data_IF_065963517330
#
_entry.id   IF_065963517330
#
_cell.length_a   1.000
_cell.length_b   1.000
_cell.length_c   1.000
_cell.angle_alpha   90.00
_cell.angle_beta   90.00
_cell.angle_gamma   90.00
#
_symmetry.space_group_name_H-M   'P 1'
#
loop_
_entity.id
_entity.type
_entity.pdbx_description
1 polymer ?
#
# COMPACT_ATOMS: atom_id res chain seq x y z
N UNK A 1 -40.69 18.12 1.04
CA UNK A 1 -40.00 18.80 -0.34
C UNK A 1 -38.62 19.06 0.08
N UNK A 2 -37.59 18.34 1.59
CA UNK A 2 -36.20 18.37 1.28
C UNK A 2 -35.98 17.06 0.40
N UNK A 3 -37.08 16.17 0.87
CA UNK A 3 -36.96 14.32 0.44
C UNK A 3 -36.61 14.36 -1.20
N UNK A 4 -37.47 14.80 -1.37
CA UNK A 4 -38.52 15.16 -3.05
C UNK A 4 -37.11 16.18 -3.86
N UNK A 5 -36.43 16.77 -3.54
CA UNK A 5 -35.23 17.22 -4.01
C UNK A 5 -34.18 16.47 -4.05
N UNK A 6 -33.57 15.64 -3.05
CA UNK A 6 -32.32 14.65 -2.69
C UNK A 6 -33.13 13.59 -3.87
N UNK A 7 -33.78 13.16 -3.61
CA UNK A 7 -34.41 12.01 -4.41
C UNK A 7 -34.38 12.37 -6.49
N UNK A 8 -34.61 13.93 -6.06
CA UNK A 8 -34.38 14.02 -7.76
C UNK A 8 -33.04 14.44 -8.00
N UNK A 9 -32.45 15.13 -7.38
CA UNK A 9 -30.57 15.33 -7.38
C UNK A 9 -29.99 13.63 -7.71
N UNK A 10 -30.38 12.54 -7.32
CA UNK A 10 -30.10 11.35 -6.90
C UNK A 10 -30.43 10.65 -8.78
N UNK A 11 -31.76 10.74 -8.97
CA UNK A 11 -32.35 10.40 -10.51
C UNK A 11 -31.24 11.20 -11.25
N UNK A 12 -30.84 12.70 -11.26
CA UNK A 12 -29.87 12.95 -12.05
C UNK A 12 -28.51 12.35 -12.30
N UNK A 13 -27.82 11.83 -10.86
CA UNK A 13 -26.69 11.28 -10.62
C UNK A 13 -26.61 10.17 -11.57
N UNK A 14 -28.10 9.26 -11.18
CA UNK A 14 -28.31 8.06 -11.30
C UNK A 14 -28.29 7.69 -13.16
N UNK A 15 -28.83 8.33 -13.78
CA UNK A 15 -28.87 8.72 -15.27
C UNK A 15 -27.80 8.95 -15.74
N UNK A 16 -26.58 9.86 -15.37
CA UNK A 16 -25.55 10.30 -15.97
C UNK A 16 -24.62 9.09 -15.54
N UNK A 17 -24.54 8.33 -14.47
CA UNK A 17 -24.23 6.82 -13.77
C UNK A 17 -24.08 5.65 -15.02
N UNK A 18 -25.72 5.87 -15.20
CA UNK A 18 -25.99 4.89 -16.20
C UNK A 18 -25.11 5.00 -17.38
N UNK A 19 -24.95 6.28 -17.87
CA UNK A 19 -24.24 6.22 -19.33
C UNK A 19 -22.96 6.39 -19.38
N UNK A 20 -22.77 7.17 -18.25
CA UNK A 20 -21.10 7.16 -18.06
C UNK A 20 -20.29 6.06 -18.07
N UNK A 21 -20.82 5.39 -16.86
CA UNK A 21 -19.93 3.87 -17.02
C UNK A 21 -20.10 2.98 -18.04
N UNK A 22 -21.02 2.65 -18.62
CA UNK A 22 -21.27 1.62 -19.69
C UNK A 22 -20.08 2.40 -20.83
N UNK A 23 -20.54 4.05 -20.81
CA UNK A 23 -19.24 4.34 -21.97
C UNK A 23 -18.11 4.00 -21.70
N UNK A 24 -17.55 4.32 -20.31
CA UNK A 24 -15.95 3.99 -20.02
C UNK A 24 -16.23 2.26 -20.36
N UNK A 25 -16.82 1.25 -20.04
CA UNK A 25 -16.47 0.22 -20.35
C UNK A 25 -16.67 -0.34 -21.52
N UNK A 26 -17.38 0.35 -22.50
CA UNK A 26 -16.94 0.16 -24.01
C UNK A 26 -15.54 0.81 -24.81
N UNK A 27 -15.81 2.12 -23.84
CA UNK A 27 -14.28 2.55 -24.44
C UNK A 27 -13.10 1.28 -23.93
N UNK A 28 -13.23 1.12 -22.66
CA UNK A 28 -11.96 0.22 -22.56
C UNK A 28 -11.83 -1.13 -23.02
N UNK A 29 -13.17 -1.69 -23.25
CA UNK A 29 -13.34 -2.59 -24.50
C UNK A 29 -12.48 -3.06 -25.95
N UNK A 30 -13.08 -1.64 -26.43
CA UNK A 30 -12.98 -1.58 -27.72
C UNK A 30 -12.13 -0.04 -28.15
N UNK A 31 -11.69 0.43 -27.35
CA UNK A 31 -11.26 1.68 -27.72
C UNK A 31 -9.56 2.12 -26.94
N UNK A 32 -9.78 1.42 -26.18
CA UNK A 32 -8.17 1.37 -25.02
C UNK A 32 -7.61 0.06 -25.16
N UNK A 33 -6.41 0.38 -25.74
CA UNK A 33 -4.80 -0.56 -25.15
C UNK A 33 -4.26 -0.20 -24.25
N UNK A 34 -4.47 1.27 -23.80
CA UNK A 34 -4.02 1.84 -22.79
C UNK A 34 -4.18 1.25 -21.31
N UNK A 35 -2.93 0.20 -21.03
CA UNK A 35 -3.08 -0.73 -19.64
C UNK A 35 -3.14 0.70 -18.48
N UNK A 36 -2.94 2.13 -18.74
CA UNK A 36 -3.39 3.06 -17.10
C UNK A 36 -4.84 3.01 -17.18
N UNK A 37 -5.64 3.22 -18.33
CA UNK A 37 -6.46 3.46 -17.43
C UNK A 37 -7.50 2.44 -17.29
N UNK A 38 -7.26 1.31 -17.84
CA UNK A 38 -7.71 -0.21 -16.87
C UNK A 38 -6.96 -0.23 -15.75
N UNK A 39 -5.92 0.14 -15.53
CA UNK A 39 -5.21 0.03 -14.26
C UNK A 39 -6.12 0.87 -13.16
N UNK A 40 -6.16 2.00 -13.61
CA UNK A 40 -6.77 3.13 -13.04
C UNK A 40 -8.49 2.48 -12.62
N UNK A 41 -9.47 2.24 -13.46
CA UNK A 41 -10.59 1.38 -13.49
C UNK A 41 -10.75 0.29 -11.99
N UNK A 42 -9.82 -0.37 -12.79
CA UNK A 42 -9.69 -1.99 -11.53
C UNK A 42 -8.91 -1.14 -10.47
N UNK A 43 -8.00 -0.45 -10.21
CA UNK A 43 -8.00 0.49 -8.64
C UNK A 43 -9.09 1.21 -8.17
N UNK A 44 -9.84 1.73 -9.01
CA UNK A 44 -10.85 2.50 -8.04
C UNK A 44 -12.33 1.25 -7.80
N UNK A 45 -12.44 0.37 -8.93
CA UNK A 45 -13.66 -0.65 -8.17
C UNK A 45 -12.92 -1.87 -7.30
N UNK A 46 -11.58 -2.15 -7.40
CA UNK A 46 -11.39 -2.97 -6.54
C UNK A 46 -10.79 -2.43 -5.32
N UNK A 47 -10.21 -1.43 -5.54
CA UNK A 47 -9.41 -0.89 -4.24
C UNK A 47 -7.73 -1.10 -3.93
N UNK A 48 -7.64 -2.85 -4.30
CA UNK A 48 -6.37 -3.12 -4.25
C UNK A 48 -5.83 -4.06 -5.61
N UNK A 49 -4.68 -3.81 -5.84
CA UNK A 49 -3.83 -4.50 -6.63
C UNK A 49 -4.19 -6.12 -6.53
N UNK A 50 -4.80 -6.35 -7.48
CA UNK A 50 -5.09 -8.67 -7.41
C UNK A 50 -4.13 -8.98 -7.12
N UNK A 51 -2.92 -8.65 -7.01
CA UNK A 51 -1.26 -9.63 -6.70
C UNK A 51 -1.08 -9.55 -5.52
N UNK A 52 -2.21 -9.12 -4.34
CA UNK A 52 -2.09 -8.72 -3.29
C UNK A 52 -2.25 -10.16 -2.06
N UNK A 53 -1.62 -11.18 -1.55
CA UNK A 53 -2.05 -12.05 -0.72
C UNK A 53 -3.41 -11.12 0.54
N UNK A 54 -4.60 -11.15 0.67
CA UNK A 54 -5.16 -10.77 1.66
C UNK A 54 -4.83 -11.59 2.69
N UNK A 55 -4.96 -10.43 3.90
CA UNK A 55 -5.25 -10.83 5.04
C UNK A 55 -6.10 -11.40 5.35
N UNK A 56 -6.28 -12.69 6.87
CA UNK A 56 -7.21 -12.49 7.37
C UNK A 56 -8.35 -11.30 7.98
N UNK A 57 -7.36 -10.26 8.32
CA UNK A 57 -7.52 -8.96 8.57
C UNK A 57 -8.35 -7.97 7.68
N UNK A 58 -7.82 -8.09 6.64
CA UNK A 58 -8.24 -7.32 5.47
C UNK A 58 -9.60 -7.94 5.16
N UNK A 59 -9.29 -8.97 5.10
CA UNK A 59 -10.60 -9.62 4.68
C UNK A 59 -12.46 -9.64 5.68
N UNK A 60 -11.91 -9.42 7.66
CA UNK A 60 -12.43 -8.78 8.19
C UNK A 60 -12.52 -7.03 7.50
N UNK A 61 -12.09 -6.05 7.16
CA UNK A 61 -12.46 -5.02 6.41
C UNK A 61 -13.20 -5.02 5.47
N UNK A 62 -12.63 -6.17 4.70
CA UNK A 62 -14.23 -6.05 3.44
C UNK A 62 -15.50 -6.08 3.73
N UNK A 63 -15.53 -7.45 4.65
CA UNK A 63 -16.79 -8.25 4.92
C UNK A 63 -18.10 -6.84 5.47
N UNK A 64 -17.34 -6.51 6.28
CA UNK A 64 -17.68 -5.64 7.70
C UNK A 64 -18.09 -3.71 6.50
N UNK A 65 -16.84 -3.84 5.39
CA UNK A 65 -17.17 -2.94 4.26
C UNK A 65 -18.67 -3.17 3.61
N UNK A 66 -18.60 -4.07 3.32
CA UNK A 66 -20.13 -4.59 2.35
C UNK A 66 -20.84 -4.37 2.99
N UNK A 67 -20.95 -5.32 4.47
CA UNK A 67 -22.37 -5.56 5.12
C UNK A 67 -22.88 -3.98 5.11
N UNK A 68 -21.78 -2.79 6.00
CA UNK A 68 -22.14 -1.53 5.41
C UNK A 68 -22.99 -0.85 4.44
N UNK A 69 -21.89 -0.90 3.43
CA UNK A 69 -22.11 -0.45 2.17
C UNK A 69 -23.45 -0.78 1.26
N UNK A 70 -23.91 -2.27 1.52
CA UNK A 70 -25.52 -2.96 1.31
C UNK A 70 -26.31 -2.44 1.64
N UNK A 71 -26.04 -2.55 3.34
CA UNK A 71 -27.12 -1.76 4.44
C UNK A 71 -27.41 -0.25 3.51
N UNK A 72 -26.44 0.99 3.28
CA UNK A 72 -26.14 2.19 3.23
C UNK A 72 -27.67 1.96 1.63
N UNK A 73 -27.12 1.19 0.49
CA UNK A 73 -27.53 1.28 -0.41
C UNK A 73 -29.33 1.05 -0.13
N UNK A 74 -29.33 -0.37 0.39
CA UNK A 74 -30.61 -0.65 0.82
C UNK A 74 -31.88 0.17 1.51
N UNK A 75 -31.12 0.86 2.17
CA UNK A 75 -31.80 1.89 3.13
C UNK A 75 -31.62 3.45 2.02
N UNK A 76 -31.22 3.60 1.13
CA UNK A 76 -31.58 4.60 0.34
C UNK A 76 -33.03 4.29 -0.40
N UNK A 77 -33.22 2.91 -1.31
CA UNK A 77 -34.41 2.30 -1.56
C UNK A 77 -35.54 2.71 -0.50
N UNK A 78 -35.46 2.55 0.57
CA UNK A 78 -36.35 2.04 1.55
C UNK A 78 -36.40 3.65 1.75
N UNK A 79 -35.97 4.53 1.88
CA UNK A 79 -36.47 5.72 1.89
C UNK A 79 -37.20 6.40 1.29
N UNK A 80 -36.63 6.09 -0.28
CA UNK A 80 -37.20 6.60 -1.30
C UNK A 80 -39.15 6.26 -1.18
N UNK A 81 -39.16 4.81 -0.95
CA UNK A 81 -40.52 4.08 -1.23
C UNK A 81 -41.00 4.51 0.38
N UNK A 82 -40.44 5.01 1.32
CA UNK A 82 -41.02 5.79 2.45
C UNK A 82 -41.95 6.83 1.96
N UNK A 83 -40.90 7.78 1.58
CA UNK A 83 -41.02 9.19 1.47
C UNK A 83 -42.69 9.43 0.05
N UNK A 84 -42.81 8.13 -0.34
CA UNK A 84 -44.02 8.64 -1.57
C UNK A 84 -44.92 7.17 -0.85
N UNK A 85 -45.17 7.45 0.09
CA UNK A 85 -45.92 6.23 1.20
C UNK A 85 -45.94 4.65 0.90
N UNK A 86 -45.02 4.45 0.01
CA UNK A 86 -45.41 2.65 -0.27
C UNK A 86 -44.54 2.11 0.94
N UNK A 87 -45.37 1.00 1.17
CA UNK A 87 -45.08 0.16 2.50
C UNK A 87 -44.27 -1.10 1.60
N UNK A 88 -43.16 -1.40 2.39
CA UNK A 88 -42.00 -2.05 2.66
C UNK A 88 -42.55 -3.27 3.12
N UNK A 89 -42.47 -4.34 2.05
CA UNK A 89 -43.38 -5.99 2.17
C UNK A 89 -41.74 -6.94 3.55
N UNK A 90 -40.99 -6.92 2.55
CA UNK A 90 -39.55 -7.05 3.75
C UNK A 90 -38.00 -6.89 3.16
N UNK A 91 -37.26 -7.21 4.23
CA UNK A 91 -35.75 -7.08 3.78
C UNK A 91 -35.41 -8.27 3.65
N UNK A 92 -34.71 -8.75 2.85
CA UNK A 92 -34.07 -9.48 2.78
C UNK A 92 -32.38 -9.55 2.96
N UNK A 93 -31.79 -10.23 4.21
CA UNK A 93 -30.37 -10.59 4.01
C UNK A 93 -29.97 -11.83 3.54
N UNK A 94 -28.93 -12.11 2.60
CA UNK A 94 -28.40 -12.88 2.43
C UNK A 94 -27.01 -12.98 2.18
N UNK A 95 -26.44 -13.99 1.99
CA UNK A 95 -24.61 -14.43 1.78
C UNK A 95 -25.11 -15.19 0.68
N UNK A 96 -23.73 -14.33 -0.55
CA UNK A 96 -23.59 -15.07 -1.64
C UNK A 96 -22.18 -15.24 -1.39
N UNK A 97 -21.58 -17.07 -1.24
CA UNK A 97 -20.57 -16.82 -1.15
C UNK A 97 -19.98 -16.62 0.13
N UNK A 98 -19.24 -15.65 -0.05
CA UNK A 98 -18.54 -14.58 1.28
C UNK A 98 -19.11 -13.77 1.45
N UNK A 99 -20.00 -12.89 0.32
CA UNK A 99 -20.51 -11.69 -0.09
C UNK A 99 -21.91 -11.66 0.62
N UNK A 100 -21.50 -10.42 1.72
CA UNK A 100 -23.19 -10.73 2.60
C UNK A 100 -23.80 -9.79 1.73
N UNK A 101 -25.36 -10.05 1.26
CA UNK A 101 -25.85 -8.93 0.04
C UNK A 101 -27.41 -8.59 1.01
N UNK A 102 -27.92 -8.01 0.28
CA UNK A 102 -29.11 -7.09 1.03
C UNK A 102 -30.01 -6.91 0.16
N UNK A 103 -31.72 -6.84 -0.38
CA UNK A 103 -32.43 -6.40 -1.29
C UNK A 103 -33.50 -5.88 -0.04
N UNK A 104 -34.23 -4.96 -0.53
CA UNK A 104 -35.54 -4.47 -0.26
C UNK A 104 -36.50 -5.00 -1.04
N UNK A 105 -37.52 -5.84 -0.86
CA UNK A 105 -38.80 -6.21 -1.33
C UNK A 105 -40.11 -5.15 -1.52
N UNK A 106 -40.45 -4.87 -2.58
CA UNK A 106 -41.99 -3.80 -2.71
C UNK A 106 -42.66 -4.75 -3.99
N UNK A 107 -43.84 -3.96 -3.74
CA UNK A 107 -44.68 -4.61 -4.60
C UNK A 107 -44.39 -3.94 -6.44
N UNK A 108 -43.77 -4.42 -7.10
CA UNK A 108 -43.26 -4.05 -8.32
C UNK A 108 -43.94 -3.33 -9.03
N UNK A 109 -45.67 -4.15 -9.19
CA UNK A 109 -47.01 -3.84 -10.09
C UNK A 109 -47.48 -2.01 -9.34
N UNK A 110 -47.47 -2.02 -8.43
CA UNK A 110 -47.72 -0.86 -7.36
C UNK A 110 -46.65 0.25 -8.02
N UNK A 111 -45.43 -0.05 -8.18
CA UNK A 111 -44.07 0.71 -8.48
C UNK A 111 -44.39 1.04 -10.13
N UNK A 112 -44.92 0.31 -10.37
CA UNK A 112 -45.24 0.38 -11.90
C UNK A 112 -46.63 1.75 -12.02
N UNK A 113 -47.15 1.57 -11.54
CA UNK A 113 -48.59 2.31 -11.50
C UNK A 113 -48.00 3.48 -11.32
N UNK A 114 -46.77 4.20 -10.61
CA UNK A 114 -46.21 5.22 -10.61
C UNK A 114 -46.14 6.40 -11.34
N UNK A 115 -45.89 7.63 -11.21
CA UNK A 115 -45.51 8.29 -12.07
C UNK A 115 -44.05 8.16 -12.36
N UNK A 116 -43.81 7.84 -13.87
CA UNK A 116 -42.21 7.74 -14.27
C UNK A 116 -40.89 8.23 -13.02
N UNK A 117 -41.39 9.49 -13.00
CA UNK A 117 -39.89 9.97 -12.25
C UNK A 117 -40.35 9.93 -10.90
N UNK A 118 -41.20 9.39 -10.32
CA UNK A 118 -41.58 8.59 -8.77
C UNK A 118 -40.51 7.60 -8.94
N UNK A 119 -40.65 6.24 -9.89
CA UNK A 119 -40.15 5.18 -9.78
C UNK A 119 -38.71 5.59 -10.27
N UNK A 120 -38.03 6.37 -11.22
CA UNK A 120 -36.44 7.01 -11.12
C UNK A 120 -36.23 6.93 -9.78
N UNK A 121 -36.65 7.78 -8.88
CA UNK A 121 -36.52 8.56 -7.76
C UNK A 121 -35.75 7.14 -6.91
N UNK A 122 -37.14 5.88 -6.85
CA UNK A 122 -36.86 5.11 -6.31
C UNK A 122 -35.35 3.91 -6.57
N UNK A 123 -35.57 3.99 -8.08
CA UNK A 123 -34.47 3.29 -8.58
C UNK A 123 -33.07 3.30 -8.04
N UNK A 124 -33.01 4.77 -8.47
CA UNK A 124 -31.20 5.73 -8.64
C UNK A 124 -30.91 5.92 -6.74
N UNK A 125 -32.07 5.74 -6.14
CA UNK A 125 -32.19 5.84 -4.78
C UNK A 125 -30.62 4.93 -3.84
N UNK A 126 -30.39 3.93 -4.24
CA UNK A 126 -29.10 3.22 -3.15
C UNK A 126 -27.82 3.68 -4.65
N UNK A 127 -27.60 3.33 -5.61
CA UNK A 127 -26.51 4.35 -6.31
C UNK A 127 -26.95 5.46 -5.96
N UNK A 128 -27.44 6.76 -5.58
CA UNK A 128 -27.12 8.09 -4.84
C UNK A 128 -26.64 8.46 -3.24
N UNK A 129 -27.34 6.72 -2.55
CA UNK A 129 -26.85 6.98 -1.38
C UNK A 129 -25.64 6.47 -1.14
N UNK A 130 -25.34 5.25 -1.85
CA UNK A 130 -23.77 4.79 -2.41
C UNK A 130 -23.35 5.87 -2.55
N UNK A 131 -23.37 6.71 -3.68
CA UNK A 131 -22.23 7.85 -4.15
C UNK A 131 -22.32 8.94 -2.93
N UNK A 132 -23.06 9.27 -2.12
CA UNK A 132 -23.20 10.11 -1.11
C UNK A 132 -22.26 9.74 -0.35
N UNK A 133 -22.75 8.68 0.30
CA UNK A 133 -21.69 7.69 1.62
C UNK A 133 -20.33 7.67 1.14
N UNK A 134 -19.25 7.08 -0.38
CA UNK A 134 -18.40 7.52 -0.74
C UNK A 134 -17.59 8.70 -1.01
N UNK A 135 -18.61 9.82 -0.90
CA UNK A 135 -18.25 11.10 -0.88
C UNK A 135 -17.67 11.68 1.05
N UNK A 136 -18.44 11.33 1.65
CA UNK A 136 -18.46 11.40 3.19
C UNK A 136 -17.01 10.51 3.50
N UNK A 137 -17.10 9.30 2.96
CA UNK A 137 -15.67 8.49 3.26
C UNK A 137 -14.52 9.28 2.94
N UNK A 138 -14.70 9.87 1.72
CA UNK A 138 -13.47 10.66 1.08
C UNK A 138 -13.30 11.65 2.21
N UNK A 139 -14.56 12.30 2.02
CA UNK A 139 -14.24 13.75 3.17
C UNK A 139 -14.08 13.04 4.44
N UNK A 140 -13.66 12.54 5.04
CA UNK A 140 -13.36 12.10 6.34
C UNK A 140 -11.88 11.31 6.09
N UNK A 141 -11.48 10.97 5.39
CA UNK A 141 -10.39 10.49 5.13
C UNK A 141 -9.61 11.76 4.85
N UNK A 142 -9.83 12.81 4.05
CA UNK A 142 -8.65 14.33 3.89
C UNK A 142 -9.33 15.03 4.95
N UNK A 143 -9.86 15.20 6.00
CA UNK A 143 -10.28 15.48 7.46
C UNK A 143 -9.58 14.41 8.62
N UNK A 144 -9.12 13.83 8.49
CA UNK A 144 -8.72 12.47 8.99
C UNK A 144 -7.40 13.15 10.00
N UNK A 145 -6.81 13.97 9.54
CA UNK A 145 -5.20 14.94 10.33
C UNK A 145 -5.47 15.92 11.57
N UNK A 146 -7.16 16.62 10.51
CA UNK A 146 -7.36 17.43 11.40
C UNK A 146 -8.39 16.71 13.10
N UNK A 147 -8.93 15.58 12.28
CA UNK A 147 -9.67 15.44 13.27
C UNK A 147 -9.33 14.49 14.40
N UNK A 148 -8.10 13.95 14.07
CA UNK A 148 -7.04 12.97 14.79
C UNK A 148 -5.88 13.99 15.80
N UNK A 149 -5.54 15.68 15.38
CA UNK A 149 -4.98 16.27 16.31
C UNK A 149 -4.75 16.24 17.11
N UNK A 150 -6.22 16.36 17.77
CA UNK A 150 -6.21 16.81 19.32
C UNK A 150 -5.47 15.51 19.89
N UNK A 151 -5.31 14.28 19.47
CA UNK A 151 -5.51 13.10 20.14
C UNK A 151 -3.58 12.31 19.94
N UNK A 152 -3.40 13.11 18.28
CA UNK A 152 -2.41 12.32 17.53
C UNK A 152 -1.69 13.38 17.20
N UNK A 153 -0.58 13.25 16.87
CA UNK A 153 1.00 14.51 16.43
C UNK A 153 1.16 13.15 14.93
N UNK A 154 0.79 14.00 13.98
CA UNK A 154 2.10 13.47 12.76
C UNK A 154 3.80 12.91 13.23
N UNK A 155 4.29 12.05 13.19
CA UNK A 155 5.64 11.91 13.85
C UNK A 155 6.81 12.53 12.85
N UNK A 156 7.75 12.86 12.92
CA UNK A 156 9.16 13.27 11.51
C UNK A 156 9.61 11.92 11.32
N UNK A 157 9.06 10.82 11.53
CA UNK A 157 10.10 9.70 11.82
C UNK A 157 8.72 8.56 11.78
N UNK A 158 8.73 7.89 11.12
CA UNK A 158 7.77 6.49 10.95
C UNK A 158 7.68 5.48 12.08
N UNK A 159 6.67 5.36 12.84
CA UNK A 159 6.74 4.51 14.30
C UNK A 159 6.48 3.00 13.95
N UNK A 160 7.07 1.57 14.57
CA UNK A 160 6.81 0.74 14.50
C UNK A 160 5.50 0.22 15.31
N UNK A 161 4.66 0.04 14.70
CA UNK A 161 3.32 -0.45 15.64
C UNK A 161 3.30 -1.95 15.89
N UNK A 162 3.39 -3.14 15.01
CA UNK A 162 3.91 -4.30 14.95
C UNK A 162 5.50 -4.64 14.40
N UNK A 163 5.83 -5.73 14.51
CA UNK A 163 7.10 -6.32 14.26
C UNK A 163 7.12 -7.01 14.44
N UNK A 164 7.53 -8.92 13.17
CA UNK A 164 7.58 -9.69 13.58
C UNK A 164 9.09 -10.25 12.86
N UNK A 165 9.26 -11.49 12.31
CA UNK A 165 10.61 -11.88 11.83
C UNK A 165 10.70 -11.58 10.34
N UNK A 166 11.83 -11.29 9.93
CA UNK A 166 13.41 -11.02 10.53
C UNK A 166 13.93 -9.97 11.14
N UNK A 167 12.67 -9.00 11.47
CA UNK A 167 13.19 -7.94 12.00
C UNK A 167 12.79 -7.63 13.66
N UNK A 168 11.86 -8.12 14.30
CA UNK A 168 11.86 -8.76 15.83
C UNK A 168 12.64 -8.63 16.54
N UNK A 169 14.06 -9.06 16.05
CA UNK A 169 15.51 -9.46 16.96
C UNK A 169 15.58 -8.01 17.25
N UNK A 170 15.44 -7.38 16.27
CA UNK A 170 16.13 -5.54 16.51
C UNK A 170 15.22 -3.91 16.94
N UNK A 171 14.07 -4.81 16.30
CA UNK A 171 13.17 -3.44 16.20
C UNK A 171 12.29 -4.34 17.24
N UNK A 172 11.84 -3.23 18.32
CA UNK A 172 10.44 -3.63 19.31
C UNK A 172 8.96 -2.17 18.58
N UNK A 173 7.93 -2.70 19.10
CA UNK A 173 6.93 -1.74 19.05
C UNK A 173 7.49 -0.50 19.85
N UNK A 174 7.28 0.81 18.85
CA UNK A 174 7.29 1.97 19.58
C UNK A 174 8.42 2.69 19.11
N UNK A 175 9.56 2.17 18.56
CA UNK A 175 10.69 2.75 17.95
C UNK A 175 10.33 2.99 16.57
N UNK A 176 11.14 4.32 16.47
CA UNK A 176 10.58 4.54 14.93
C UNK A 176 11.73 5.09 14.34
N UNK A 177 11.80 4.51 12.65
CA UNK A 177 13.04 4.54 11.94
C UNK A 177 13.13 5.63 11.22
N UNK A 178 15.07 6.38 11.58
CA UNK A 178 15.20 7.50 11.31
C UNK A 178 15.41 7.48 10.07
N UNK A 179 16.71 6.25 9.64
CA UNK A 179 17.18 5.93 8.45
C UNK A 179 16.74 4.95 7.63
N UNK A 180 17.55 4.64 6.22
CA UNK A 180 17.69 3.68 5.65
C UNK A 180 19.10 3.81 4.95
N UNK A 181 19.60 3.20 5.04
CA UNK A 181 21.30 3.76 4.30
C UNK A 181 22.26 5.08 4.85
N UNK A 182 21.50 5.77 5.77
CA UNK A 182 21.62 7.13 5.74
C UNK A 182 20.86 7.86 5.11
N UNK A 183 19.93 7.58 4.71
CA UNK A 183 18.75 8.23 4.37
C UNK A 183 17.82 8.50 4.74
N UNK A 184 17.18 9.75 5.17
CA UNK A 184 16.51 9.69 5.97
C UNK A 184 15.22 9.57 6.04
N UNK A 185 14.08 8.77 6.63
CA UNK A 185 13.08 8.12 6.36
C UNK A 185 11.69 9.08 7.47
N UNK A 186 11.10 10.07 6.57
CA UNK A 186 10.07 10.62 7.30
C UNK A 186 8.80 10.45 6.92
N UNK A 187 8.34 9.30 6.22
CA UNK A 187 7.27 8.89 5.72
C UNK A 187 6.93 7.59 5.62
N UNK A 188 5.58 6.64 5.51
CA UNK A 188 5.77 5.01 5.64
C UNK A 188 5.74 5.23 4.10
N UNK A 189 5.58 5.85 3.17
CA UNK A 189 5.73 6.61 1.90
C UNK A 189 7.04 5.63 1.10
N UNK A 190 7.63 7.23 1.95
CA UNK A 190 9.52 6.78 1.81
C UNK A 190 10.05 5.65 2.11
N UNK A 191 9.46 5.30 3.13
CA UNK A 191 9.88 3.33 3.46
C UNK A 191 9.78 2.71 2.38
N UNK A 192 8.49 2.82 1.78
CA UNK A 192 8.16 1.37 0.73
C UNK A 192 8.69 2.05 -0.38
N UNK A 193 9.02 3.23 -1.12
CA UNK A 193 8.85 3.38 -2.71
C UNK A 193 10.88 3.18 -2.35
N UNK A 194 11.61 3.85 -1.24
CA UNK A 194 13.26 3.63 -0.87
C UNK A 194 13.27 2.13 -0.83
N UNK A 195 12.80 0.95 -0.46
CA UNK A 195 12.76 -0.58 0.01
C UNK A 195 12.48 -1.15 -2.04
N UNK A 196 11.51 -0.39 -2.05
CA UNK A 196 11.03 -0.89 -3.44
C UNK A 196 11.94 -0.37 -4.57
N UNK A 197 12.67 0.52 -4.88
CA UNK A 197 13.98 1.25 -5.43
C UNK A 197 15.39 -0.26 -5.28
N UNK A 198 15.66 -0.45 -3.89
CA UNK A 198 16.16 -1.35 -3.18
C UNK A 198 16.43 -2.76 -3.97
N UNK A 199 14.49 -3.13 -4.12
CA UNK A 199 14.42 -4.86 -4.61
C UNK A 199 14.84 -4.50 -5.94
N UNK A 200 14.48 -3.67 -6.77
CA UNK A 200 14.71 -3.21 -8.20
C UNK A 200 16.42 -3.04 -8.90
N UNK A 201 16.82 -2.65 -8.11
CA UNK A 201 18.23 -3.03 -8.58
C UNK A 201 19.14 -4.41 -8.18
N UNK A 202 18.27 -5.15 -7.19
CA UNK A 202 18.92 -6.34 -7.14
C UNK A 202 18.37 -6.93 -8.39
N UNK A 203 16.85 -7.05 -8.98
CA UNK A 203 16.91 -7.38 -10.45
C UNK A 203 17.60 -6.98 -11.36
N UNK A 204 17.99 -5.56 -10.84
CA UNK A 204 18.59 -4.76 -12.52
C UNK A 204 20.06 -4.77 -12.46
N UNK A 205 20.76 -5.51 -11.16
CA UNK A 205 22.24 -6.02 -11.05
C UNK A 205 22.41 -7.43 -11.54
N UNK A 206 21.54 -8.05 -12.09
CA UNK A 206 21.31 -9.36 -13.48
C UNK A 206 21.67 -8.40 -14.72
N UNK A 207 21.59 -7.14 -15.27
CA UNK A 207 21.28 -7.08 -16.69
C UNK A 207 21.82 -5.47 -16.44
N UNK A 208 23.07 -5.41 -16.59
CA UNK A 208 23.50 -4.48 -17.49
C UNK A 208 23.62 -2.75 -16.40
N UNK A 209 24.72 -2.00 -16.01
CA UNK A 209 24.91 -0.97 -15.13
C UNK A 209 25.04 0.28 -16.05
N UNK A 210 23.62 0.87 -15.72
CA UNK A 210 23.47 2.45 -15.96
C UNK A 210 22.10 2.99 -15.79
N UNK A 211 22.29 4.49 -14.97
CA UNK A 211 21.52 5.00 -14.63
C UNK A 211 20.26 4.97 -13.34
N UNK A 212 21.02 5.94 -12.57
CA UNK A 212 19.76 7.33 -12.01
C UNK A 212 20.98 8.16 -11.56
N UNK A 213 20.76 9.12 -12.07
CA UNK A 213 21.65 10.58 -11.29
C UNK A 213 20.27 10.99 -10.95
N UNK A 214 19.60 10.85 -8.97
CA UNK A 214 18.53 11.50 -8.24
C UNK A 214 18.33 11.59 -7.28
N UNK A 215 18.92 10.42 -6.96
CA UNK A 215 18.90 9.71 -5.15
C UNK A 215 20.42 9.53 -5.39
N UNK A 216 21.02 9.89 -3.74
CA UNK A 216 22.84 10.10 -3.47
C UNK A 216 23.00 8.50 -3.89
N UNK A 217 23.81 8.37 -4.94
CA UNK A 217 24.22 6.87 -5.13
C UNK A 217 24.64 5.80 -4.39
N UNK A 218 23.43 4.87 -4.38
CA UNK A 218 23.51 4.13 -3.06
C UNK A 218 24.51 3.19 -3.93
N UNK A 219 25.72 2.93 -3.86
CA UNK A 219 27.34 2.56 -4.72
C UNK A 219 27.02 1.06 -3.93
N UNK A 220 27.31 0.18 -5.20
CA UNK A 220 27.51 -1.39 -4.83
C UNK A 220 29.11 -1.57 -4.07
N UNK A 221 29.41 -0.92 -3.56
CA UNK A 221 30.91 -0.85 -2.60
C UNK A 221 30.77 -0.20 -1.24
N UNK A 222 29.88 -0.19 -0.66
CA UNK A 222 29.67 0.17 0.80
C UNK A 222 30.15 -1.01 1.96
N UNK A 223 31.28 -0.61 2.79
CA UNK A 223 31.95 -1.74 3.27
C UNK A 223 32.09 -0.43 4.69
N UNK A 224 32.67 -1.54 5.90
CA UNK A 224 33.39 -0.94 7.07
C UNK A 224 34.66 -1.17 7.33
N UNK A 225 35.53 -0.40 7.58
CA UNK A 225 37.20 -0.31 7.72
C UNK A 225 36.87 -1.36 9.21
N UNK A 226 37.66 -2.53 9.35
CA UNK A 226 37.75 -3.37 10.18
C UNK A 226 39.26 -3.35 10.67
N UNK A 227 39.56 -3.50 11.59
CA UNK A 227 41.08 -3.44 12.34
C UNK A 227 41.60 -4.94 11.94
N UNK A 228 42.48 -4.87 11.53
CA UNK A 228 43.41 -6.42 11.03
C UNK A 228 43.14 -7.14 12.21
N UNK A 229 43.27 -6.58 13.39
CA UNK A 229 43.25 -7.51 14.89
C UNK A 229 41.92 -8.09 15.17
N UNK A 230 40.89 -7.57 14.81
CA UNK A 230 39.36 -8.02 14.91
C UNK A 230 39.19 -9.40 13.36
N UNK A 231 40.26 -9.43 12.47
CA UNK A 231 40.54 -10.54 11.67
C UNK A 231 41.03 -11.40 11.92
N UNK A 232 41.77 -11.05 13.13
CA UNK A 232 42.71 -12.82 13.26
C UNK A 232 41.83 -13.73 14.44
N UNK A 233 40.77 -12.58 15.24
CA UNK A 233 39.99 -12.58 16.10
C UNK A 233 38.00 -13.68 15.00
N UNK A 234 38.60 -13.43 14.40
CA UNK A 234 37.29 -13.63 13.09
C UNK A 234 37.02 -15.04 13.19
N UNK A 235 36.15 -15.91 13.18
CA UNK A 235 35.83 -17.18 12.94
C UNK A 235 35.47 -17.46 11.25
N UNK A 236 36.27 -18.71 10.81
CA UNK A 236 36.11 -18.67 9.16
C UNK A 236 35.61 -19.35 8.69
N UNK A 237 34.10 -19.09 7.97
CA UNK A 237 33.02 -19.49 7.60
C UNK A 237 33.11 -20.87 6.73
N UNK A 238 32.43 -21.96 6.94
CA UNK A 238 32.16 -22.93 6.52
C UNK A 238 30.97 -22.84 5.32
N UNK A 239 31.55 -22.30 3.99
CA UNK A 239 30.54 -21.53 2.71
C UNK A 239 29.62 -23.70 2.42
N UNK A 240 28.54 -23.86 2.85
CA UNK A 240 28.21 -24.83 2.26
C UNK A 240 27.27 -23.95 1.11
N UNK A 241 27.34 -24.65 -0.17
CA UNK A 241 26.98 -24.13 -1.58
C UNK A 241 25.11 -23.51 -0.97
N UNK A 242 25.23 -22.01 -1.12
CA UNK A 242 23.79 -21.49 -0.59
C UNK A 242 23.54 -20.98 0.70
N UNK A 243 24.58 -21.59 1.40
CA UNK A 243 24.30 -20.01 3.07
C UNK A 243 25.42 -20.12 3.92
N UNK A 244 25.70 -18.96 4.63
CA UNK A 244 26.75 -19.18 5.42
C UNK A 244 26.22 -19.22 6.95
N UNK A 245 26.60 -20.21 7.60
CA UNK A 245 26.21 -19.99 8.47
C UNK A 245 26.88 -19.85 9.60
N UNK A 246 26.49 -18.43 10.00
CA UNK A 246 27.09 -17.98 11.31
C UNK A 246 26.40 -18.11 12.43
N UNK A 247 26.88 -17.95 13.80
CA UNK A 247 26.58 -17.87 15.05
C UNK A 247 25.32 -16.82 15.06
N UNK A 248 24.23 -16.90 15.97
CA UNK A 248 23.22 -16.06 16.25
C UNK A 248 24.24 -14.67 16.72
N UNK A 249 24.01 -13.12 16.36
CA UNK A 249 24.48 -12.05 16.40
C UNK A 249 25.97 -12.26 15.43
N UNK A 250 26.06 -12.73 14.40
CA UNK A 250 27.38 -12.81 13.68
C UNK A 250 26.64 -12.90 12.48
N UNK A 251 27.37 -12.06 11.23
CA UNK A 251 26.91 -11.62 10.30
C UNK A 251 27.97 -12.29 9.44
N UNK A 252 28.07 -12.61 7.94
CA UNK A 252 29.15 -12.92 7.26
C UNK A 252 30.47 -12.22 6.53
N UNK A 253 31.32 -11.68 6.85
CA UNK A 253 32.17 -10.38 5.67
C UNK A 253 32.58 -11.33 5.12
N UNK A 254 32.85 -10.58 3.72
CA UNK A 254 34.14 -10.76 3.14
C UNK A 254 34.92 -9.90 2.85
N UNK A 255 36.46 -9.27 2.51
CA UNK A 255 37.05 -8.48 2.05
C UNK A 255 36.91 -7.95 1.17
N UNK A 256 36.57 -6.64 0.69
CA UNK A 256 36.51 -6.05 -0.80
C UNK A 256 37.93 -5.48 -0.98
N UNK A 257 38.04 -5.17 -2.43
CA UNK A 257 39.60 -4.62 -2.73
C UNK A 257 38.84 -3.45 -3.68
N UNK A 258 39.23 -1.60 -3.10
CA UNK A 258 38.64 -0.80 -3.60
C UNK A 258 39.45 -0.33 -4.69
N UNK A 259 38.43 0.13 -6.35
CA UNK A 259 39.13 0.32 -6.89
C UNK A 259 39.57 1.43 -7.32
N UNK A 260 41.11 1.16 -8.00
CA UNK A 260 41.93 2.95 -8.44
C UNK A 260 41.27 3.18 -9.52
N UNK A 261 40.26 4.07 -10.45
CA UNK A 261 39.49 4.22 -11.08
C UNK A 261 40.80 4.79 -12.40
N UNK A 262 41.73 5.35 -12.00
CA UNK A 262 43.55 5.36 -12.58
C UNK A 262 44.27 3.61 -13.03
N UNK A 263 43.77 2.94 -12.54
CA UNK A 263 44.57 1.36 -13.14
C UNK A 263 43.69 0.72 -13.76
N UNK A 264 43.58 0.44 -14.81
CA UNK A 264 42.87 -0.66 -16.01
C UNK A 264 43.59 -1.30 -15.64
N UNK A 265 43.61 -2.74 -14.67
CA UNK A 265 44.36 -3.88 -14.77
C UNK A 265 43.21 -5.45 -15.64
N UNK A 266 43.25 -5.10 -17.19
CA UNK A 266 42.58 -6.29 -17.52
C UNK A 266 43.09 -7.67 -16.91
N UNK A 267 41.90 -8.55 -15.74
CA UNK A 267 41.79 -9.32 -14.36
C UNK A 267 41.14 -10.23 -15.78
N UNK A 268 41.25 -11.63 -16.08
CA UNK A 268 40.75 -12.29 -16.85
C UNK A 268 39.63 -12.81 -15.98
N UNK A 269 38.27 -12.91 -16.43
CA UNK A 269 37.16 -13.33 -16.12
C UNK A 269 36.85 -14.74 -15.05
N UNK A 270 37.68 -15.41 -14.67
CA UNK A 270 37.45 -16.84 -14.26
C UNK A 270 38.00 -16.90 -12.99
N UNK A 271 38.66 -16.08 -12.12
CA UNK A 271 39.46 -15.80 -11.18
C UNK A 271 38.93 -15.20 -9.93
N UNK A 272 37.85 -14.64 -10.48
CA UNK A 272 37.00 -13.61 -9.34
C UNK A 272 35.75 -14.33 -8.76
N UNK A 273 34.99 -15.52 -9.41
CA UNK A 273 34.17 -16.33 -8.08
C UNK A 273 34.95 -17.49 -7.73
N UNK A 274 35.82 -17.69 -7.88
CA UNK A 274 36.79 -18.52 -6.53
C UNK A 274 37.45 -18.17 -5.31
N UNK A 275 38.00 -16.87 -5.71
CA UNK A 275 38.98 -16.35 -4.74
C UNK A 275 37.90 -15.76 -3.42
N UNK A 276 36.62 -15.31 -4.09
CA UNK A 276 35.68 -14.57 -3.44
C UNK A 276 35.35 -16.14 -2.23
N UNK A 277 34.61 -16.99 -2.24
CA UNK A 277 34.35 -18.24 -1.39
C UNK A 277 35.67 -18.64 -0.23
N UNK A 278 37.16 -17.89 0.03
CA UNK A 278 38.03 -18.82 0.58
C UNK A 278 38.10 -18.09 2.08
N UNK A 279 37.42 -16.64 1.98
CA UNK A 279 37.69 -15.88 3.12
C UNK A 279 36.82 -15.36 4.09
N UNK A 280 35.68 -15.45 3.96
CA UNK A 280 34.80 -15.20 4.83
C UNK A 280 34.46 -15.28 6.02
N UNK A 281 34.33 -14.51 6.75
CA UNK A 281 34.59 -14.05 8.43
C UNK A 281 33.60 -13.78 9.16
N UNK A 282 33.03 -14.93 9.96
CA UNK A 282 31.87 -13.87 11.11
C UNK A 282 32.25 -12.90 11.42
N UNK A 283 31.53 -12.05 11.67
CA UNK A 283 31.79 -10.89 12.58
C UNK A 283 30.82 -10.66 13.46
N UNK A 284 30.62 -10.15 14.55
CA UNK A 284 29.76 -9.16 15.19
C UNK A 284 29.09 -8.26 14.47
N UNK A 285 27.64 -8.07 14.35
CA UNK A 285 27.74 -6.92 14.03
C UNK A 285 27.57 -5.48 14.95
N UNK A 286 27.38 -5.67 15.96
CA UNK A 286 26.94 -4.53 16.77
C UNK A 286 28.40 -3.94 17.01
N UNK A 287 29.69 -4.46 16.81
CA UNK A 287 31.22 -4.22 16.90
C UNK A 287 31.65 -3.20 15.54
N UNK A 288 30.98 -3.92 14.38
CA UNK A 288 31.27 -3.41 13.13
C UNK A 288 30.77 -2.12 12.74
N UNK A 289 29.02 -2.02 12.64
CA UNK A 289 28.32 -1.08 12.68
C UNK A 289 28.32 0.51 13.09
N UNK A 290 29.51 0.50 14.28
CA UNK A 290 30.33 1.97 14.64
C UNK A 290 31.51 2.46 13.78
N UNK A 291 31.79 1.49 13.36
CA UNK A 291 32.71 1.55 12.52
C UNK A 291 32.83 2.50 11.36
N UNK A 292 34.11 3.26 11.05
CA UNK A 292 34.65 3.89 9.41
C UNK A 292 33.88 3.30 8.75
N UNK A 293 33.28 4.00 7.82
CA UNK A 293 32.62 3.62 6.48
C UNK A 293 33.59 3.75 5.46
N UNK A 294 34.05 2.21 4.45
CA UNK A 294 34.44 2.20 3.37
C UNK A 294 34.07 2.77 2.26
N UNK A 295 32.73 3.04 1.88
CA UNK A 295 31.70 3.84 0.68
C UNK A 295 31.89 4.83 -0.19
N UNK A 296 33.34 5.71 0.20
CA UNK A 296 33.73 6.45 -1.06
C UNK A 296 32.81 7.74 -0.64
N UNK A 297 32.20 7.65 0.43
CA UNK A 297 31.67 9.18 0.96
C UNK A 297 32.41 9.52 2.23
N UNK A 298 33.58 9.53 2.61
CA UNK A 298 33.62 9.55 3.33
C UNK A 298 34.81 11.04 3.27
N UNK A 299 35.58 11.83 4.21
CA UNK A 299 36.32 12.87 4.25
C UNK A 299 37.65 12.41 3.34
N UNK A 300 37.38 13.13 1.88
CA UNK A 300 38.57 12.78 1.27
C UNK A 300 40.00 13.07 1.64
N UNK A 301 40.48 12.07 2.04
CA UNK A 301 42.02 12.39 2.42
C UNK A 301 42.38 12.38 1.04
N UNK A 302 43.24 13.42 0.72
CA UNK A 302 44.03 14.07 -0.38
C UNK A 302 44.66 12.36 -1.22
N UNK A 303 44.30 11.98 -2.03
CA UNK A 303 44.75 11.08 -3.06
C UNK A 303 43.78 10.15 -3.24
N UNK A 304 42.94 10.39 -4.87
CA UNK A 304 41.93 10.00 -5.67
C UNK A 304 41.32 8.41 -5.75
N UNK A 305 41.85 7.77 -4.59
CA UNK A 305 41.27 6.12 -4.33
C UNK A 305 40.12 5.98 -3.72
N UNK A 306 38.87 5.35 -4.20
CA UNK A 306 37.50 5.73 -3.50
C UNK A 306 36.87 5.12 -2.73
N UNK A 307 38.14 4.45 -1.44
CA UNK A 307 37.51 3.72 -0.29
C UNK A 307 39.36 3.41 -0.23
N UNK A 308 39.29 4.41 0.85
CA UNK A 308 40.49 4.38 2.37
C UNK A 308 40.54 3.87 3.23
N UNK A 309 40.93 2.96 3.91
CA UNK A 309 40.89 2.47 5.28
C UNK A 309 42.34 2.73 5.52
N UNK A 310 42.43 2.33 7.30
CA UNK A 310 44.30 2.49 7.48
C UNK A 310 45.20 1.44 7.20
N UNK A 311 46.11 1.94 7.45
CA UNK A 311 47.02 0.83 6.49
C UNK A 311 47.13 -0.66 7.86
N UNK A 312 46.28 -0.28 8.96
CA UNK A 312 45.68 -1.40 10.36
C UNK A 312 44.51 -1.79 9.92
N UNK A 313 43.82 -1.36 8.53
CA UNK A 313 42.64 -2.00 8.98
C UNK A 313 42.04 -2.08 7.18
N UNK A 314 41.02 -3.23 7.49
CA UNK A 314 40.48 -3.64 5.76
C UNK A 314 39.33 -3.70 5.80
N UNK A 315 38.82 -3.24 4.33
CA UNK A 315 37.51 -2.87 4.16
C UNK A 315 36.93 -3.69 4.38
N UNK A 316 35.95 -4.49 4.62
CA UNK A 316 35.19 -5.62 4.77
C UNK A 316 33.51 -5.14 3.89
N UNK A 317 32.89 -5.96 3.84
CA UNK A 317 30.94 -5.77 3.52
C UNK A 317 30.59 -7.15 3.76
N UNK A 318 29.69 -7.06 4.08
CA UNK A 318 28.89 -8.80 4.52
C UNK A 318 28.62 -9.28 3.24
N UNK A 319 28.61 -10.93 2.98
CA UNK A 319 28.59 -11.86 2.07
C UNK A 319 27.12 -11.53 1.27
N UNK A 320 27.08 -10.59 0.13
CA UNK A 320 26.03 -10.67 -0.88
C UNK A 320 25.73 -11.86 -1.35
N UNK A 321 24.43 -12.33 -1.57
CA UNK A 321 23.87 -13.55 -2.26
C UNK A 321 23.09 -12.92 -3.50
N UNK A 322 22.84 -13.64 -4.68
CA UNK A 322 22.31 -13.20 -5.50
C UNK A 322 20.48 -12.21 -5.65
N UNK A 323 20.10 -12.59 -4.70
CA UNK A 323 18.71 -12.96 -4.02
C UNK A 323 18.96 -11.90 -2.74
N UNK A 324 19.95 -11.74 -2.26
CA UNK A 324 19.90 -10.46 -0.72
C UNK A 324 20.35 -9.73 -1.00
N UNK A 325 20.11 -8.67 -0.03
CA UNK A 325 20.48 -7.32 0.09
C UNK A 325 21.11 -7.22 1.58
N UNK A 326 22.00 -5.84 1.76
CA UNK A 326 21.98 -5.51 3.34
C UNK A 326 22.04 -4.33 3.23
N UNK A 327 20.85 -4.15 4.25
CA UNK A 327 21.14 -2.15 4.43
C UNK A 327 21.43 -2.11 6.13
N UNK A 328 21.38 -1.03 6.45
CA UNK A 328 21.56 -0.32 7.34
C UNK A 328 20.49 0.36 7.88
N UNK A 329 19.65 -0.02 9.09
CA UNK A 329 18.84 0.44 9.24
C UNK A 329 18.58 1.42 10.44
N UNK A 330 18.71 2.86 10.85
CA UNK A 330 18.86 3.68 12.25
C UNK A 330 17.45 3.85 12.22
N UNK A 331 17.24 3.46 13.71
CA UNK A 331 16.16 3.67 14.69
C UNK A 331 16.41 4.74 15.65
N UNK A 332 14.89 4.86 16.40
CA UNK A 332 15.39 5.56 17.54
C UNK A 332 14.00 4.98 18.70
N UNK A 333 14.64 5.04 19.93
CA UNK A 333 13.99 4.53 21.10
C UNK A 333 12.88 5.71 21.70
N UNK A 334 12.02 6.07 21.07
CA UNK A 334 11.17 7.48 21.37
C UNK A 334 10.43 7.62 22.69
N UNK A 335 10.00 6.26 23.45
CA UNK A 335 9.38 6.13 24.58
C UNK A 335 10.08 4.95 25.71
N UNK A 336 11.47 4.49 25.30
CA UNK A 336 12.17 4.25 26.44
C UNK A 336 12.09 4.93 27.55
N UNK A 337 11.85 4.47 29.00
CA UNK A 337 11.83 4.99 30.52
C UNK A 337 13.23 6.09 30.03
N UNK A 338 14.32 5.52 30.17
CA UNK A 338 15.48 6.27 30.37
C UNK A 338 15.54 7.43 29.36
N UNK A 339 15.31 7.16 27.80
CA UNK A 339 14.99 7.95 26.90
C UNK A 339 13.83 9.11 26.92
N UNK A 340 13.36 8.38 27.53
CA UNK A 340 12.02 9.90 28.18
C UNK A 340 12.36 10.83 29.34
N UNK A 341 13.56 10.29 30.16
CA UNK A 341 13.96 11.20 31.31
C UNK A 341 14.95 11.60 30.50
N UNK A 342 16.40 10.59 30.21
CA UNK A 342 16.85 11.94 29.47
C UNK A 342 16.78 13.20 28.94
N UNK A 343 15.71 13.49 27.72
CA UNK A 343 15.10 13.73 27.31
C UNK A 343 14.40 15.28 28.29
N UNK A 344 14.27 14.71 28.97
CA UNK A 344 13.26 15.77 29.74
C UNK A 344 14.40 16.83 30.67
N UNK A 345 15.37 15.97 30.88
CA UNK A 345 16.78 16.50 31.49
C UNK A 345 17.14 17.04 30.58
N UNK A 346 17.41 17.30 29.20
CA UNK A 346 18.00 18.09 28.34
C UNK A 346 17.70 19.49 27.40
N UNK A 347 16.18 19.52 27.83
CA UNK A 347 15.87 20.56 27.49
C UNK A 347 16.41 22.29 27.86
N UNK A 348 17.74 22.28 29.10
CA UNK A 348 18.71 23.20 29.20
C UNK A 348 20.02 22.85 28.45
N UNK A 349 20.52 21.99 27.16
CA UNK A 349 21.89 22.02 27.11
C UNK A 349 21.80 21.65 25.11
N UNK A 350 22.61 22.39 24.27
CA UNK A 350 22.55 22.49 23.10
C UNK A 350 23.89 21.14 23.30
N UNK A 351 22.93 19.94 23.01
CA UNK A 351 23.77 18.47 22.79
C UNK A 351 22.93 17.81 21.97
N UNK A 352 22.58 17.89 21.19
CA UNK A 352 21.79 16.83 19.84
C UNK A 352 22.30 15.46 19.85
N UNK A 353 23.43 15.82 19.57
CA UNK A 353 24.30 14.37 18.82
C UNK A 353 24.29 13.23 19.85
N UNK A 354 24.61 13.63 21.04
CA UNK A 354 24.81 12.75 22.29
C UNK A 354 23.32 12.33 22.85
N UNK A 355 22.32 12.87 22.51
CA UNK A 355 21.04 11.79 22.86
C UNK A 355 20.83 10.69 21.57
N UNK A 356 20.85 11.31 20.35
CA UNK A 356 20.45 10.14 19.13
C UNK A 356 21.57 8.85 19.58
N UNK A 357 22.57 9.04 19.75
CA UNK A 357 23.39 8.00 20.37
C UNK A 357 23.30 7.23 21.40
N UNK A 358 22.41 7.99 22.21
CA UNK A 358 22.11 6.85 23.72
C UNK A 358 20.85 6.12 23.67
N UNK A 359 19.71 7.29 22.59
CA UNK A 359 18.33 6.62 22.54
C UNK A 359 18.09 5.93 20.80
N UNK A 360 19.12 5.71 20.46
CA UNK A 360 18.96 5.40 19.02
C UNK A 360 19.75 4.11 18.93
N UNK A 361 19.50 3.49 18.10
CA UNK A 361 20.47 1.97 17.17
C UNK A 361 20.50 1.91 16.05
N UNK A 362 21.84 1.69 15.44
CA UNK A 362 21.55 0.93 14.06
C UNK A 362 22.04 -0.42 14.00
N UNK A 363 21.34 -0.95 13.41
CA UNK A 363 21.85 -2.51 12.64
C UNK A 363 22.08 -2.25 11.04
N UNK A 364 22.41 -3.91 10.91
CA UNK A 364 22.67 -4.14 9.87
C UNK A 364 21.37 -5.52 9.74
N UNK A 365 20.26 -5.12 8.56
CA UNK A 365 19.65 -6.11 7.48
C UNK A 365 20.19 -6.80 6.94
N UNK A 366 20.88 -8.12 6.74
CA UNK A 366 20.89 -9.04 5.51
C UNK A 366 19.69 -10.08 4.96
N UNK A 367 18.87 -9.87 4.07
CA UNK A 367 17.72 -10.51 3.80
C UNK A 367 17.12 -9.79 2.36
N UNK A 368 15.87 -10.70 2.37
CA UNK A 368 15.15 -10.28 1.34
C UNK A 368 14.21 -8.77 1.92
N UNK A 369 14.12 -8.14 0.51
CA UNK A 369 13.71 -6.85 1.43
C UNK A 369 12.29 -7.07 1.03
N UNK A 370 11.31 -7.47 0.29
CA UNK A 370 10.07 -8.18 0.52
C UNK A 370 9.96 -8.04 1.79
N UNK A 371 10.38 -9.52 2.19
CA UNK A 371 10.50 -10.10 3.89
C UNK A 371 10.94 -8.95 4.86
N UNK A 372 11.39 -7.88 4.77
CA UNK A 372 11.99 -7.20 5.63
C UNK A 372 10.71 -6.31 5.68
N UNK A 373 10.07 -5.68 4.61
CA UNK A 373 9.17 -4.73 4.54
C UNK A 373 8.29 -5.39 5.01
N UNK A 374 7.28 -6.56 4.85
CA UNK A 374 5.90 -7.20 5.29
C UNK A 374 6.36 -7.18 6.84
N UNK A 375 7.87 -7.16 7.28
CA UNK A 375 7.85 -7.34 8.98
C UNK A 375 7.64 -6.71 9.91
N UNK A 376 7.38 -5.32 9.74
CA UNK A 376 7.35 -4.48 9.85
C UNK A 376 5.83 -3.30 9.73
N UNK A 377 5.30 -3.43 10.45
CA UNK A 377 4.13 -2.22 10.12
C UNK A 377 3.97 -0.51 11.06
N UNK A 378 3.96 0.43 10.26
CA UNK A 378 4.70 1.58 10.18
C UNK A 378 2.81 2.11 10.54
N UNK A 379 3.86 3.45 11.53
CA UNK A 379 2.29 4.79 11.21
C UNK A 379 3.31 5.64 11.75
N UNK A 380 2.46 7.14 11.14
CA UNK A 380 2.94 8.28 10.70
C UNK A 380 2.28 8.94 12.35
N UNK A 381 1.20 8.24 13.11
CA UNK A 381 1.15 8.75 13.93
C UNK A 381 1.60 8.30 15.17
N UNK A 382 1.48 9.82 16.22
CA UNK A 382 2.00 9.45 17.16
C UNK A 382 1.12 9.63 18.34
N UNK A 383 0.87 9.32 19.30
CA UNK A 383 -0.37 9.55 20.30
C UNK A 383 0.39 10.45 21.26
N UNK A 384 -0.54 11.55 21.38
CA UNK A 384 0.23 13.22 22.23
C UNK A 384 0.68 12.58 23.75
N UNK A 385 -0.87 11.82 24.47
CA UNK A 385 -0.73 11.79 25.27
C UNK A 385 -0.61 9.78 25.72
N UNK A 386 0.09 9.29 26.81
CA UNK A 386 -0.34 8.06 27.37
C UNK A 386 -1.25 6.80 27.50
N UNK A 387 -2.53 7.37 27.34
CA UNK A 387 -4.00 7.56 27.91
C UNK A 387 -4.35 7.00 26.78
N UNK A 388 -5.16 5.81 26.36
CA UNK A 388 -6.76 5.12 26.62
C UNK A 388 -6.62 4.97 24.89
N UNK A 389 -6.12 5.87 23.78
CA UNK A 389 -6.39 5.82 22.47
C UNK A 389 -5.20 4.74 21.97
N UNK A 390 -5.59 3.96 21.56
CA UNK A 390 -4.85 2.85 20.55
C UNK A 390 -3.82 2.88 19.64
N UNK A 391 -2.76 2.78 19.96
CA UNK A 391 -1.86 3.48 18.91
C UNK A 391 -1.96 2.76 17.55
N UNK A 392 -3.18 1.78 17.21
CA UNK A 392 -3.74 1.35 16.10
C UNK A 392 -5.07 1.90 15.54
N UNK A 393 -5.36 3.39 16.37
CA UNK A 393 -6.98 3.81 16.00
C UNK A 393 -6.48 4.40 14.83
N UNK A 394 -5.62 5.18 14.13
CA UNK A 394 -5.41 5.80 13.23
C UNK A 394 -5.46 5.02 11.95
N UNK A 395 -4.41 4.06 11.80
CA UNK A 395 -4.30 3.03 11.03
C UNK A 395 -5.77 2.18 10.49
N UNK A 396 -6.43 2.04 11.62
CA UNK A 396 -7.66 0.69 11.55
C UNK A 396 -8.72 2.05 10.66
N UNK A 397 -8.85 3.26 11.45
CA UNK A 397 -9.97 4.02 11.17
C UNK A 397 -9.79 4.60 9.45
N UNK A 398 -8.51 4.41 9.51
CA UNK A 398 -8.10 4.72 7.77
C UNK A 398 -8.31 3.61 6.75
N UNK A 399 -8.18 2.55 7.35
CA UNK A 399 -8.47 1.15 6.38
C UNK A 399 -9.56 0.76 5.83
N UNK A 400 -10.96 1.09 7.27
CA UNK A 400 -12.35 1.43 7.47
C UNK A 400 -12.68 2.11 6.21
N UNK A 401 -12.19 3.42 6.96
CA UNK A 401 -12.77 4.22 5.23
C UNK A 401 -12.42 4.30 3.97
N UNK A 402 -11.24 3.37 3.65
CA UNK A 402 -10.70 3.13 2.62
C UNK A 402 -11.42 2.22 1.92
N UNK A 403 -11.74 1.25 2.70
CA UNK A 403 -12.45 -0.02 2.21
C UNK A 403 -13.87 -0.08 1.87
N UNK A 404 -14.53 0.86 2.77
CA UNK A 404 -16.46 1.47 2.86
C UNK A 404 -16.34 2.37 1.65
N UNK A 405 -14.99 3.42 1.27
CA UNK A 405 -14.90 4.10 0.21
C UNK A 405 -15.27 3.34 -1.01
N UNK A 406 -14.33 2.33 -1.46
CA UNK A 406 -14.08 1.72 -2.76
C UNK A 406 -15.38 0.66 -2.44
N UNK A 407 -15.96 0.06 -1.84
CA UNK A 407 -16.79 -0.82 -1.74
C UNK A 407 -18.24 -0.43 -2.20
N UNK A 408 -18.86 1.14 -1.34
CA UNK A 408 -19.73 1.33 -1.88
C UNK A 408 -19.76 2.77 -3.40
N UNK A 409 -18.31 3.33 -3.42
CA UNK A 409 -17.92 3.63 -4.78
C UNK A 409 -18.41 1.92 -5.83
N UNK A 410 -17.56 0.99 -5.65
CA UNK A 410 -18.43 0.18 -6.69
C UNK A 410 -19.86 -0.62 -6.50
N UNK A 411 -20.20 -0.47 -5.25
CA UNK A 411 -21.69 -0.80 -5.26
C UNK A 411 -22.45 -0.12 -6.20
N UNK A 412 -22.08 1.44 -6.02
CA UNK A 412 -22.92 2.78 -6.79
C UNK A 412 -22.35 2.57 -8.41
N UNK A 413 -21.59 2.08 -8.96
CA UNK A 413 -20.96 1.69 -9.96
C UNK A 413 -21.32 0.63 -10.95
N UNK A 414 -21.14 -0.58 -9.91
CA UNK A 414 -22.10 -1.85 -10.35
C UNK A 414 -23.87 -1.55 -11.12
N UNK A 415 -24.11 -1.30 -9.56
CA UNK A 415 -25.76 -0.84 -9.57
C UNK A 415 -26.31 0.02 -10.84
N UNK A 416 -25.29 0.94 -11.53
CA UNK A 416 -25.57 1.47 -12.45
C UNK A 416 -25.51 1.34 -13.99
N UNK A 417 -24.85 -0.02 -13.84
CA UNK A 417 -24.95 -0.80 -15.18
C UNK A 417 -26.40 -1.35 -15.83
N UNK A 418 -26.47 -1.05 -17.21
CA UNK A 418 -27.38 -1.73 -17.77
C UNK A 418 -27.34 -3.76 -17.91
N UNK A 419 -27.41 -3.93 -16.49
CA UNK A 419 -27.26 -5.62 -16.37
C UNK A 419 -28.33 -5.99 -16.21
N UNK A 420 -28.74 -7.08 -16.52
CA UNK A 420 -30.02 -7.63 -16.01
C UNK A 420 -29.71 -7.81 -13.86
N UNK A 421 -30.84 -8.01 -13.32
CA UNK A 421 -31.02 -7.88 -11.97
C UNK A 421 -29.45 -6.63 -10.95
N UNK A 422 -29.94 -5.76 -11.88
CA UNK A 422 -28.90 -4.59 -11.43
C UNK A 422 -29.87 -3.35 -11.34
N UNK A 423 -29.91 -2.46 -10.68
CA UNK A 423 -31.19 -0.99 -10.68
C UNK A 423 -30.94 -0.48 -12.55
N UNK A 424 -29.87 -0.43 -12.48
CA UNK A 424 -29.46 0.07 -13.73
C UNK A 424 -30.52 -0.42 -14.98
N UNK A 425 -30.96 -1.79 -15.07
CA UNK A 425 -32.08 -2.30 -15.86
C UNK A 425 -33.25 -1.86 -15.61
N UNK A 426 -33.92 -1.46 -14.44
CA UNK A 426 -35.08 -0.92 -14.33
C UNK A 426 -34.94 0.97 -14.52
N UNK A 427 -33.71 1.30 -14.17
CA UNK A 427 -34.03 2.40 -14.35
C UNK A 427 -33.90 2.88 -15.75
N UNK A 428 -32.81 1.97 -16.73
CA UNK A 428 -33.04 2.29 -18.49
C UNK A 428 -34.23 1.67 -18.79
N UNK A 429 -35.23 1.19 -17.97
CA UNK A 429 -36.68 0.56 -18.77
C UNK A 429 -37.14 2.04 -18.13
N UNK A 430 -37.57 2.58 -17.17
CA UNK A 430 -37.95 3.78 -17.07
C UNK A 430 -37.85 4.21 -18.16
N UNK A 431 -36.36 5.03 -18.00
CA UNK A 431 -36.04 5.99 -18.68
C UNK A 431 -36.39 5.92 -20.71
N UNK A 432 -36.23 4.99 -20.96
CA UNK A 432 -36.71 4.55 -22.20
C UNK A 432 -38.39 4.96 -22.55
N UNK A 433 -38.92 4.45 -21.43
CA UNK A 433 -40.42 4.73 -20.81
C UNK A 433 -40.58 6.11 -21.34
N UNK A 434 -40.05 7.20 -21.07
CA UNK A 434 -40.28 8.77 -21.27
C UNK A 434 -39.83 9.23 -22.66
N UNK A 435 -39.44 8.23 -23.61
CA UNK A 435 -39.57 8.92 -24.99
C UNK A 435 -41.07 8.67 -25.61
N UNK A 436 -41.51 9.19 -25.71
CA UNK A 436 -43.18 9.01 -26.22
C UNK A 436 -43.14 8.91 -27.76
N UNK A 437 -41.81 9.53 -28.18
CA UNK A 437 -41.71 9.16 -29.80
C UNK A 437 -41.58 7.21 -30.39
N UNK A 438 -41.37 6.66 -29.00
CA UNK A 438 -40.89 4.94 -29.10
C UNK A 438 -42.38 4.29 -28.89
N UNK A 439 -43.20 3.42 -29.86
CA UNK A 439 -43.78 2.29 -29.53
C UNK A 439 -43.39 1.37 -28.55
N UNK A 440 -44.29 1.06 -27.70
CA UNK A 440 -44.38 0.03 -27.21
C UNK A 440 -43.17 -1.15 -27.43
N UNK A 441 -43.40 -1.78 -28.39
CA UNK A 441 -42.80 -2.58 -29.26
C UNK A 441 -40.77 -2.46 -29.65
N UNK A 442 -41.06 -0.93 -30.08
CA UNK A 442 -39.45 -0.63 -29.91
C UNK A 442 -38.44 -0.51 -28.81
N UNK A 443 -39.25 0.32 -27.49
CA UNK A 443 -38.70 0.41 -26.44
C UNK A 443 -38.62 -1.18 -25.47
N UNK A 444 -39.25 -1.99 -25.69
CA UNK A 444 -38.88 -3.01 -25.08
C UNK A 444 -37.76 -3.49 -26.04
N UNK A 445 -37.65 -3.90 -27.32
CA UNK A 445 -36.64 -4.41 -28.19
C UNK A 445 -35.21 -3.53 -27.58
N UNK A 446 -35.87 -2.70 -27.20
CA UNK A 446 -34.60 -1.66 -27.11
C UNK A 446 -34.06 -2.10 -25.89
N UNK A 447 -34.92 -2.02 -24.90
CA UNK A 447 -34.36 -2.48 -23.36
C UNK A 447 -33.58 -3.66 -23.57
N UNK A 448 -34.29 -5.04 -24.21
CA UNK A 448 -33.62 -6.04 -24.32
C UNK A 448 -32.06 -5.99 -25.00
N UNK A 449 -31.97 -5.09 -26.18
CA UNK A 449 -30.63 -4.86 -26.79
C UNK A 449 -29.58 -4.56 -25.72
N UNK A 450 -29.71 -3.28 -24.92
CA UNK A 450 -29.27 -2.32 -24.00
C UNK A 450 -28.60 -3.58 -23.10
N UNK A 451 -29.98 -4.04 -22.54
CA UNK A 451 -28.96 -5.09 -20.81
C UNK A 451 -28.28 -6.19 -21.45
N UNK A 452 -28.75 -6.92 -22.39
CA UNK A 452 -28.18 -8.09 -23.38
C UNK A 452 -26.77 -7.13 -23.34
N UNK A 453 -26.76 -6.30 -24.26
CA UNK A 453 -25.12 -5.83 -24.75
C UNK A 453 -24.19 -5.52 -23.38
N UNK A 454 -25.46 -4.33 -22.62
CA UNK A 454 -24.21 -4.52 -21.22
C UNK A 454 -23.93 -5.17 -20.53
N UNK A 455 -24.46 -6.62 -20.48
CA UNK A 455 -24.02 -7.72 -19.45
C UNK A 455 -22.70 -8.36 -20.44
N UNK A 456 -22.98 -8.45 -21.68
CA UNK A 456 -21.80 -8.81 -22.25
C UNK A 456 -20.66 -8.21 -22.04
N UNK A 457 -20.53 -7.05 -22.36
CA UNK A 457 -20.10 -5.59 -22.06
C UNK A 457 -19.09 -5.88 -21.06
N UNK A 458 -19.88 -5.89 -19.67
CA UNK A 458 -19.70 -5.96 -18.40
C UNK A 458 -18.66 -6.91 -18.52
N UNK A 459 -19.30 -8.16 -18.82
CA UNK A 459 -18.91 -9.28 -18.68
C UNK A 459 -17.40 -9.38 -19.37
N UNK A 460 -17.21 -9.34 -20.49
CA UNK A 460 -15.91 -8.76 -21.19
C UNK A 460 -14.94 -8.07 -20.91
N UNK A 461 -15.24 -7.04 -19.84
CA UNK A 461 -14.67 -6.10 -19.33
C UNK A 461 -14.30 -6.68 -18.07
N UNK A 462 -14.95 -7.43 -17.29
CA UNK A 462 -14.27 -7.97 -16.11
C UNK A 462 -13.75 -9.14 -16.17
N UNK A 463 -13.91 -9.81 -17.24
CA UNK A 463 -12.85 -11.06 -17.43
C UNK A 463 -11.57 -10.20 -17.87
N UNK A 464 -11.40 -9.57 -19.15
CA UNK A 464 -10.09 -8.65 -19.17
C UNK A 464 -9.64 -7.83 -17.86
N UNK A 465 -10.01 -7.49 -17.25
CA UNK A 465 -9.57 -6.82 -15.82
C UNK A 465 -8.72 -7.90 -15.32
N UNK A 466 -9.49 -9.55 -15.08
CA UNK A 466 -8.30 -10.13 -14.35
C UNK A 466 -7.22 -10.95 -15.12
N UNK A 467 -7.53 -10.96 -16.25
CA UNK A 467 -6.69 -11.58 -17.35
C UNK A 467 -5.05 -10.51 -17.31
N UNK A 468 -5.30 -9.06 -17.39
CA UNK A 468 -4.21 -8.22 -17.59
C UNK A 468 -3.84 -8.28 -16.00
N UNK A 469 -4.32 -8.85 -15.06
CA UNK A 469 -3.75 -8.57 -13.64
C UNK A 469 -3.61 -10.14 -13.15
N UNK A 470 -3.33 -10.92 -13.53
CA UNK A 470 -2.95 -12.38 -13.14
C UNK A 470 -1.60 -12.56 -14.15
N UNK A 471 -1.50 -11.68 -15.61
CA UNK A 471 -0.86 -12.23 -16.27
C UNK A 471 -0.12 -10.88 -17.22
#
# INVERSE_FOLDING_TARGET
MILKLWFSIGTGFGLTALIGVTWILIWQLFLSSDARLSNLFSSLLFGFSPSLRISMSDAGYLFISTLVSVSVHEFGHAIALASEGIQLEYIAVFIAVLFPGALVAFDYDLLQALPRLTSLRVYCAGIWHNAVFCALCGLLLFLQPVILFPFYMHAESPLVLEVASPLSEFLSPGDAIASLDGAAIHSVQNWMEMTALLDKKILQNSSDSRYFEGFGAVDSRKGYCVPNALLEDGKNVLLAKNRSVCPEDFTAFVKIYCFDPSKSVDMDGEDVDLGRKENALCLNTKDIVNLEKCDGRGKVKKNGSSCMCSEDESCLSPVQFPDLMWIEITYSRLYSRECLQLRSSLLDSNTSDAVQQTCGGTFIFVGDMISMVHSVQLTEYQPRWGIFLSKYLPNKLEKSLICTFHISLALALLNSLPVYFLDGESILEVALSHFTSLSSRKTRKIHQVCVVGGSLVSVLAFLRMTFINFF
#
